data_IF_596386996241
#
_entry.id   IF_596386996241
#
_cell.length_a   1.000
_cell.length_b   1.000
_cell.length_c   1.000
_cell.angle_alpha   90.00
_cell.angle_beta   90.00
_cell.angle_gamma   90.00
#
_symmetry.space_group_name_H-M   'P 1'
#
loop_
_entity.id
_entity.type
_entity.pdbx_description
1 polymer ?
#
# COMPACT_ATOMS: atom_id res chain seq x y z
N UNK A 1 13.40 -12.57 33.91
CA UNK A 1 13.00 -11.92 33.68
C UNK A 1 13.12 -12.14 31.64
N UNK A 2 12.16 -12.93 31.43
CA UNK A 2 12.25 -13.06 29.82
C UNK A 2 11.79 -11.93 28.75
N UNK A 3 12.51 -11.30 28.15
CA UNK A 3 12.37 -10.50 26.99
C UNK A 3 11.57 -11.03 25.61
N UNK A 4 10.43 -11.53 25.88
CA UNK A 4 9.84 -11.60 24.47
C UNK A 4 9.68 -10.41 23.73
N UNK A 5 10.74 -10.78 22.42
CA UNK A 5 10.38 -9.78 21.20
C UNK A 5 9.24 -10.34 20.68
N UNK A 6 8.22 -9.39 20.21
CA UNK A 6 7.44 -10.40 19.37
C UNK A 6 7.38 -10.00 17.97
N UNK A 7 7.69 -10.87 17.49
CA UNK A 7 7.70 -11.18 15.79
C UNK A 7 7.05 -12.42 15.85
N UNK A 8 5.91 -11.93 15.10
CA UNK A 8 5.04 -12.65 14.73
C UNK A 8 5.24 -14.10 13.47
N UNK A 9 4.86 -15.08 13.48
CA UNK A 9 5.97 -16.26 13.03
C UNK A 9 4.50 -16.26 11.58
N UNK A 10 5.72 -16.92 10.45
CA UNK A 10 5.04 -16.29 9.09
C UNK A 10 4.08 -17.17 8.86
N UNK A 11 3.37 -18.02 9.40
CA UNK A 11 1.89 -18.53 9.24
C UNK A 11 0.86 -17.85 9.82
N UNK A 12 1.37 -17.32 10.22
CA UNK A 12 -0.07 -16.25 10.56
C UNK A 12 -0.90 -15.21 9.77
N UNK A 13 -0.49 -15.67 8.71
CA UNK A 13 -0.76 -14.71 7.29
C UNK A 13 -2.44 -14.55 6.78
N UNK A 14 -3.14 -15.40 7.63
CA UNK A 14 -4.97 -16.00 6.84
C UNK A 14 -5.78 -15.23 7.64
N UNK A 15 -4.78 -14.78 8.68
CA UNK A 15 -6.07 -13.16 9.47
C UNK A 15 -6.57 -12.28 8.69
N UNK A 16 -7.51 -11.51 8.48
CA UNK A 16 -8.62 -10.54 8.27
C UNK A 16 -7.20 -9.22 8.33
N UNK A 17 -6.68 -9.43 9.75
CA UNK A 17 -5.35 -8.35 9.78
C UNK A 17 -4.46 -8.44 9.22
N UNK A 18 -4.02 -9.60 7.99
CA UNK A 18 -3.15 -9.92 7.53
C UNK A 18 -2.82 -9.57 6.17
N UNK A 19 -3.83 -8.43 5.65
CA UNK A 19 -3.91 -7.81 4.30
C UNK A 19 -2.41 -6.97 4.61
N UNK A 20 -1.80 -6.77 5.43
CA UNK A 20 -0.66 -6.54 5.12
C UNK A 20 1.00 -7.32 4.92
N UNK A 21 1.38 -7.33 4.02
CA UNK A 21 2.40 -8.23 4.18
C UNK A 21 3.36 -8.07 5.00
N UNK A 22 3.72 -8.53 5.91
CA UNK A 22 4.83 -8.73 7.27
C UNK A 22 5.89 -8.59 6.95
N UNK A 23 6.48 -8.72 5.66
CA UNK A 23 7.75 -8.11 5.26
C UNK A 23 8.21 -6.70 4.74
N UNK A 24 7.26 -5.94 4.86
CA UNK A 24 7.27 -4.41 4.03
C UNK A 24 7.87 -3.49 5.23
N UNK A 25 8.57 -3.90 6.50
CA UNK A 25 8.67 -2.98 7.26
C UNK A 25 10.46 -2.67 7.75
N UNK A 26 10.77 -2.78 6.21
CA UNK A 26 11.57 -1.82 6.76
C UNK A 26 11.55 -0.10 6.46
N UNK A 27 12.17 0.34 7.48
CA UNK A 27 11.61 1.80 7.98
C UNK A 27 12.23 2.34 6.38
N UNK A 28 10.91 3.07 5.93
CA UNK A 28 10.52 4.11 4.71
C UNK A 28 10.58 5.29 5.39
N UNK A 29 11.03 5.97 5.63
CA UNK A 29 10.89 7.02 6.80
C UNK A 29 10.09 8.34 5.38
N UNK A 30 9.04 7.90 5.33
CA UNK A 30 8.20 9.39 4.38
C UNK A 30 8.40 9.25 3.41
N UNK A 31 7.92 8.44 2.85
CA UNK A 31 8.27 7.92 1.18
C UNK A 31 7.03 9.52 0.83
N UNK A 32 7.25 10.01 -0.58
CA UNK A 32 5.90 10.48 -1.09
C UNK A 32 4.62 9.61 -1.41
N UNK A 33 4.00 10.40 -0.45
CA UNK A 33 2.52 9.49 -0.40
C UNK A 33 1.56 8.94 0.71
N UNK A 34 3.11 9.16 1.85
CA UNK A 34 2.34 9.15 3.27
C UNK A 34 1.38 10.11 3.67
N UNK A 35 1.21 10.00 4.95
CA UNK A 35 0.38 10.80 5.93
C UNK A 35 -1.19 10.70 5.64
N UNK A 36 -2.19 11.12 6.49
CA UNK A 36 -3.80 11.19 5.94
C UNK A 36 -4.24 11.48 4.92
N UNK A 37 -4.82 11.15 4.37
CA UNK A 37 -5.47 11.12 2.81
C UNK A 37 -7.09 11.61 2.81
N UNK A 38 -7.15 11.84 1.67
CA UNK A 38 -8.40 12.47 1.65
C UNK A 38 -9.68 10.90 2.27
N UNK A 39 -9.23 9.76 1.90
CA UNK A 39 -9.90 8.50 1.60
C UNK A 39 -9.95 8.61 3.13
N UNK A 40 -9.01 8.79 4.10
CA UNK A 40 -9.67 8.76 5.48
C UNK A 40 -10.36 9.59 6.32
N UNK A 41 -10.16 10.92 6.01
CA UNK A 41 -11.28 11.82 6.33
C UNK A 41 -12.37 11.59 5.73
N UNK A 42 -12.99 11.50 4.21
CA UNK A 42 -14.08 10.64 3.91
C UNK A 42 -14.00 9.20 3.31
N UNK A 43 -14.28 8.13 4.02
CA UNK A 43 -14.36 6.77 3.27
C UNK A 43 -15.52 6.26 2.84
N UNK A 44 -16.74 7.15 2.51
CA UNK A 44 -17.50 7.20 2.05
C UNK A 44 -18.00 7.99 0.74
N UNK A 45 -16.41 8.56 0.06
CA UNK A 45 -16.61 9.22 -0.83
C UNK A 45 -16.69 8.54 -2.21
N UNK A 46 -17.40 8.91 -3.00
CA UNK A 46 -17.21 8.57 -4.79
C UNK A 46 -15.49 8.38 -5.23
N UNK A 47 -14.79 7.03 -5.19
CA UNK A 47 -13.93 6.75 -5.89
C UNK A 47 -13.38 6.99 -7.02
N UNK A 48 -13.23 8.16 -7.83
CA UNK A 48 -13.14 8.69 -9.00
C UNK A 48 -11.49 8.08 -9.81
N UNK A 49 -10.70 7.38 -8.58
CA UNK A 49 -9.24 7.21 -9.24
C UNK A 49 -9.39 5.97 -10.25
N UNK A 50 -10.41 5.48 -10.55
CA UNK A 50 -10.67 4.65 -11.36
C UNK A 50 -10.49 5.49 -12.77
N UNK A 51 -10.96 6.32 -13.14
CA UNK A 51 -11.01 7.14 -14.15
C UNK A 51 -9.55 8.04 -14.74
N UNK A 52 -8.02 7.71 -14.09
CA UNK A 52 -6.98 7.82 -14.03
C UNK A 52 -6.17 6.56 -14.22
N UNK A 53 -6.69 5.68 -14.31
CA UNK A 53 -6.16 4.24 -14.62
C UNK A 53 -6.12 4.06 -16.07
N UNK A 54 -4.43 3.81 -16.08
CA UNK A 54 -3.73 3.48 -17.54
C UNK A 54 -3.63 4.93 -18.53
N UNK A 55 -3.15 5.79 -17.47
CA UNK A 55 -3.08 7.26 -18.63
C UNK A 55 -1.33 7.11 -19.20
N UNK A 56 -1.47 7.71 -20.56
CA UNK A 56 -0.23 7.27 -21.30
C UNK A 56 0.55 8.04 -20.53
N UNK A 57 0.61 8.66 -19.58
CA UNK A 57 2.24 9.93 -18.81
C UNK A 57 2.45 8.15 -18.25
N UNK A 58 2.09 7.29 -17.84
CA UNK A 58 2.25 6.34 -16.71
C UNK A 58 3.29 5.29 -17.68
N UNK A 59 2.58 4.97 -18.81
CA UNK A 59 2.80 4.60 -20.00
C UNK A 59 4.72 3.86 -20.51
N UNK A 60 5.61 3.59 -19.67
CA UNK A 60 6.58 3.38 -20.20
C UNK A 60 7.29 3.02 -21.68
N UNK A 61 5.80 2.59 -22.38
CA UNK A 61 6.52 2.67 -23.83
C UNK A 61 6.19 3.58 -24.94
N UNK A 62 6.40 3.78 -26.07
CA UNK A 62 6.66 4.71 -26.87
C UNK A 62 5.28 5.00 -27.61
N UNK A 63 4.54 6.09 -27.98
CA UNK A 63 3.44 6.29 -28.37
C UNK A 63 3.05 4.72 -29.34
N UNK A 64 4.28 4.67 -30.79
CA UNK A 64 3.49 3.59 -31.35
C UNK A 64 3.65 2.18 -31.33
N UNK A 65 4.25 1.76 -30.03
CA UNK A 65 4.60 0.49 -29.58
C UNK A 65 3.22 -0.48 -29.89
N UNK A 66 3.55 -1.81 -30.25
CA UNK A 66 2.13 -2.87 -30.05
C UNK A 66 2.59 -3.75 -29.56
#
# INVERSE_FOLDING_TARGET
>A
MSSTNGKGEAWDVNDSSAANCPFLNGEMHQAAGGGTTNKDWWPNMLNLNILRLHSKMADPMDDDFN
#
